data_IF_024992160770
#
_entry.id   IF_024992160770
#
_cell.length_a   1.000
_cell.length_b   1.000
_cell.length_c   1.000
_cell.angle_alpha   90.00
_cell.angle_beta   90.00
_cell.angle_gamma   90.00
#
_symmetry.space_group_name_H-M   'P 1'
#
loop_
_entity.id
_entity.type
_entity.pdbx_description
1 polymer ?
#
# COMPACT_ATOMS: atom_id res chain seq x y z
N UNK A 1 -3.02 0.05 -10.74
CA UNK A 1 -1.67 0.94 -10.29
C UNK A 1 -2.01 0.01 -8.84
N UNK A 2 -1.08 -0.76 -8.56
CA UNK A 2 -0.71 -1.81 -6.90
C UNK A 2 -0.47 -0.50 -6.11
N UNK A 3 -0.72 -0.53 -5.26
CA UNK A 3 -0.85 0.73 -3.71
C UNK A 3 0.63 0.46 -3.55
N UNK A 4 1.45 1.27 -3.01
CA UNK A 4 2.83 1.52 -2.28
C UNK A 4 2.72 1.78 -0.82
N UNK A 5 3.19 1.04 -0.12
CA UNK A 5 3.00 1.56 0.74
C UNK A 5 4.59 1.47 1.60
N UNK A 6 4.98 2.53 2.32
CA UNK A 6 6.48 2.76 2.09
C UNK A 6 6.89 3.01 3.96
N UNK A 7 7.51 2.20 4.31
CA UNK A 7 8.11 1.64 6.02
C UNK A 7 9.56 1.86 6.28
N UNK A 8 10.00 2.42 7.54
CA UNK A 8 11.38 2.41 7.45
C UNK A 8 11.60 1.19 7.45
N UNK A 9 13.30 0.77 6.93
CA UNK A 9 13.84 -0.69 7.35
C UNK A 9 14.62 -0.88 8.60
N UNK A 10 14.76 0.14 9.10
CA UNK A 10 15.69 0.02 9.97
C UNK A 10 15.32 -0.59 11.22
N UNK A 11 13.91 -1.48 11.50
CA UNK A 11 13.76 -1.82 12.71
C UNK A 11 14.21 -3.46 12.63
N UNK A 12 14.65 -3.58 11.04
CA UNK A 12 15.06 -4.71 11.02
C UNK A 12 16.46 -5.29 12.04
N UNK A 13 17.02 -3.91 12.18
CA UNK A 13 18.35 -3.90 12.92
C UNK A 13 18.26 -3.58 14.15
N UNK A 14 17.36 -3.57 15.05
CA UNK A 14 16.38 -4.06 16.59
C UNK A 14 15.78 -5.18 16.91
N UNK A 15 16.01 -5.03 18.30
CA UNK A 15 15.42 -6.70 19.16
C UNK A 15 13.69 -6.62 19.23
N UNK A 16 13.50 -5.77 17.95
CA UNK A 16 12.01 -5.87 18.05
C UNK A 16 11.63 -6.34 16.43
N UNK A 17 12.38 -6.94 15.57
CA UNK A 17 12.82 -7.13 13.95
C UNK A 17 11.79 -8.54 13.83
N UNK A 18 11.70 -9.52 14.83
CA UNK A 18 10.50 -10.48 14.61
C UNK A 18 9.60 -10.18 14.75
N UNK A 19 8.71 -9.14 16.23
CA UNK A 19 7.46 -8.96 16.09
C UNK A 19 6.96 -8.33 15.65
N UNK A 20 7.59 -7.38 14.98
CA UNK A 20 7.19 -6.47 13.93
C UNK A 20 7.11 -7.09 12.59
N UNK A 21 7.88 -8.02 12.45
CA UNK A 21 7.79 -8.70 11.31
C UNK A 21 6.65 -9.80 11.08
N UNK A 22 6.06 -10.53 12.02
CA UNK A 22 4.88 -11.25 12.04
C UNK A 22 3.97 -10.72 11.96
N UNK A 23 3.89 -9.38 12.45
CA UNK A 23 2.76 -8.43 12.23
C UNK A 23 2.73 -8.09 10.32
N UNK A 24 4.05 -7.95 9.72
CA UNK A 24 3.65 -7.39 7.93
C UNK A 24 3.20 -8.74 7.85
N UNK A 25 3.86 -9.73 8.15
CA UNK A 25 3.69 -10.76 7.51
C UNK A 25 2.15 -11.43 7.67
N UNK A 26 1.55 -11.53 8.55
CA UNK A 26 -0.15 -11.35 9.09
C UNK A 26 -0.51 -10.38 8.20
N UNK A 27 -0.26 -9.21 8.03
CA UNK A 27 -0.87 -8.56 7.22
C UNK A 27 -0.98 -8.62 6.15
N UNK A 28 0.05 -8.89 5.48
CA UNK A 28 0.46 -9.17 3.95
C UNK A 28 -0.67 -10.63 3.43
N UNK A 29 -0.65 -11.45 4.78
CA UNK A 29 -1.38 -12.69 4.21
C UNK A 29 -3.06 -12.50 4.03
N UNK A 30 -3.66 -11.41 4.61
CA UNK A 30 -4.87 -11.14 4.93
C UNK A 30 -5.06 -9.89 3.86
N UNK A 31 -4.17 -9.43 3.39
CA UNK A 31 -4.31 -7.89 2.39
C UNK A 31 -3.71 -8.38 1.14
N UNK A 32 -4.80 -8.55 0.04
CA UNK A 32 -4.32 -8.46 -1.15
C UNK A 32 -3.87 -6.95 -1.92
N UNK A 33 -2.59 -7.05 -2.74
CA UNK A 33 -2.32 -5.62 -3.42
C UNK A 33 -1.91 -4.56 -2.90
N UNK A 34 -0.75 -4.59 -2.05
CA UNK A 34 -0.09 -4.00 -2.12
C UNK A 34 1.05 -4.00 -2.46
N UNK A 35 2.16 -3.29 -2.92
CA UNK A 35 3.84 -3.32 -2.69
C UNK A 35 4.83 -2.50 -1.21
N UNK A 36 5.17 -2.89 -0.30
CA UNK A 36 6.24 -2.87 0.80
C UNK A 36 7.55 -2.36 0.08
N UNK A 37 7.60 -1.39 0.57
CA UNK A 37 8.97 0.08 0.13
C UNK A 37 10.05 -0.74 1.58
N UNK A 38 10.76 -0.59 1.94
CA UNK A 38 11.61 -0.57 2.84
C UNK A 38 12.64 0.01 3.06
N UNK A 39 12.73 1.35 3.15
CA UNK A 39 13.90 2.42 2.74
C UNK A 39 14.34 2.76 4.46
N UNK A 40 16.07 3.04 4.17
CA UNK A 40 16.80 2.79 5.30
C UNK A 40 17.34 4.74 4.94
N UNK A 41 17.82 5.48 6.11
CA UNK A 41 18.30 6.81 5.82
C UNK A 41 20.39 6.30 5.36
N UNK A 42 20.27 5.45 5.43
CA UNK A 42 22.32 4.75 5.84
C UNK A 42 22.40 3.38 4.84
N UNK A 43 23.58 4.22 4.00
CA UNK A 43 23.66 3.04 2.73
C UNK A 43 24.31 1.52 3.31
N UNK A 44 24.80 1.77 4.27
CA UNK A 44 25.59 0.34 4.89
C UNK A 44 24.23 -0.57 5.37
N UNK A 45 23.25 0.09 6.11
CA UNK A 45 22.23 -0.70 6.12
C UNK A 45 21.52 -1.76 5.21
N UNK A 46 21.30 -1.02 4.35
CA UNK A 46 20.91 -1.67 2.63
C UNK A 46 20.81 -3.53 2.78
N UNK A 47 22.18 -3.30 2.76
CA UNK A 47 23.00 -4.65 2.71
C UNK A 47 21.87 -5.67 3.77
N UNK A 48 21.87 -5.55 5.06
CA UNK A 48 21.63 -6.32 5.96
C UNK A 48 19.67 -6.14 6.29
N UNK A 49 19.63 -5.06 5.60
CA UNK A 49 17.65 -4.55 5.35
C UNK A 49 17.51 -6.10 4.17
N UNK A 50 18.10 -5.85 3.02
CA UNK A 50 18.01 -6.67 2.11
C UNK A 50 18.41 -8.23 1.77
N UNK A 51 19.54 -8.55 3.01
CA UNK A 51 19.58 -10.19 2.93
C UNK A 51 18.26 -10.64 4.23
N UNK A 52 17.78 -9.66 5.25
CA UNK A 52 16.57 -10.26 6.10
C UNK A 52 15.15 -10.32 5.65
N UNK A 53 15.06 -9.50 4.61
CA UNK A 53 13.49 -9.31 3.41
C UNK A 53 13.77 -10.59 2.79
N UNK A 54 14.88 -11.09 2.10
CA UNK A 54 15.27 -11.96 1.24
C UNK A 54 15.20 -13.10 1.88
N UNK A 55 15.61 -13.51 2.75
CA UNK A 55 15.29 -14.39 3.44
C UNK A 55 13.87 -14.84 4.35
N UNK A 56 12.84 -13.78 4.16
CA UNK A 56 11.94 -14.36 4.11
C UNK A 56 10.31 -14.13 2.94
N UNK A 57 11.34 -13.56 1.91
CA UNK A 57 10.58 -13.29 0.41
C UNK A 57 9.47 -13.84 0.37
N UNK A 58 9.67 -15.20 0.47
CA UNK A 58 8.50 -16.54 0.20
C UNK A 58 7.39 -16.09 1.02
N UNK A 59 7.21 -15.71 2.42
CA UNK A 59 6.33 -15.64 3.18
C UNK A 59 5.16 -14.25 2.92
N UNK A 60 6.48 -13.47 2.15
CA UNK A 60 5.75 -12.17 1.91
C UNK A 60 4.58 -11.88 0.77
N UNK A 61 4.93 -12.97 -0.25
CA UNK A 61 4.25 -13.14 -1.75
C UNK A 61 3.52 -11.96 -2.33
N UNK A 62 3.99 -10.71 -2.03
CA UNK A 62 3.88 -9.38 -2.20
C UNK A 62 5.21 -9.26 -3.44
N UNK A 63 5.25 -8.28 -3.71
CA UNK A 63 6.40 -7.26 -4.28
C UNK A 63 7.24 -6.14 -3.45
N UNK A 64 8.38 -6.57 -2.84
CA UNK A 64 8.92 -5.67 -2.17
C UNK A 64 9.97 -5.20 -2.78
N UNK A 65 10.52 -3.82 -2.23
CA UNK A 65 11.81 -3.09 -2.69
C UNK A 65 12.30 -2.49 -1.44
N UNK A 66 13.63 -2.32 -1.43
CA UNK A 66 14.41 -1.94 -0.76
C UNK A 66 15.22 -0.20 -1.03
N UNK A 67 14.99 0.99 -0.69
CA UNK A 67 15.92 1.62 -0.77
C UNK A 67 16.15 2.89 -0.17
N UNK A 68 17.26 3.90 -0.71
CA UNK A 68 17.34 4.66 0.18
C UNK A 68 16.55 5.86 0.27
N UNK A 69 16.30 6.30 1.91
CA UNK A 69 15.11 7.68 1.38
C UNK A 69 15.65 8.84 0.68
N UNK A 70 16.58 9.05 0.32
CA UNK A 70 16.97 10.18 -0.68
C UNK A 70 16.27 9.77 -1.80
N UNK A 71 16.69 8.66 -1.90
CA UNK A 71 16.01 7.90 -3.48
C UNK A 71 14.23 7.47 -3.62
N UNK A 72 13.53 7.53 -2.72
CA UNK A 72 11.89 7.19 -2.28
C UNK A 72 11.34 8.72 -2.10
N UNK A 73 11.78 9.43 -1.53
CA UNK A 73 11.53 10.63 -0.86
C UNK A 73 10.16 11.47 -1.60
N UNK A 74 10.57 11.19 -2.68
CA UNK A 74 9.78 11.84 -4.00
C UNK A 74 8.79 11.49 -4.64
N UNK A 75 8.79 10.02 -4.21
CA UNK A 75 7.97 9.20 -4.69
C UNK A 75 6.50 9.34 -4.69
N UNK A 76 5.53 9.17 -5.39
CA UNK A 76 4.38 9.31 -5.11
C UNK A 76 3.81 7.76 -4.43
N UNK A 77 3.64 7.42 -3.10
CA UNK A 77 3.22 6.40 -2.07
C UNK A 77 1.71 6.73 -1.86
N UNK A 78 1.23 5.16 -1.60
CA UNK A 78 -0.10 5.60 -1.20
C UNK A 78 -0.19 5.72 0.69
N UNK A 79 0.76 4.97 1.54
CA UNK A 79 0.66 5.32 2.64
C UNK A 79 2.70 5.30 3.01
N UNK A 80 2.71 6.67 3.72
CA UNK A 80 3.96 6.71 4.25
C UNK A 80 4.17 6.80 5.40
N UNK A 81 5.03 5.95 6.20
CA UNK A 81 5.69 5.79 7.61
C UNK A 81 6.86 6.82 7.59
N UNK A 82 6.71 8.13 7.84
CA UNK A 82 8.11 8.66 8.27
C UNK A 82 7.69 9.91 9.10
N UNK A 83 8.72 11.30 9.39
CA UNK A 83 8.78 12.05 10.14
C UNK A 83 8.82 13.17 9.18
N UNK A 84 8.77 13.08 7.88
CA UNK A 84 8.34 13.92 7.08
C UNK A 84 6.99 14.73 6.38
N UNK A 85 6.78 16.08 6.51
CA UNK A 85 5.61 16.03 6.31
C UNK A 85 4.78 16.93 5.36
N UNK A 86 6.35 17.03 4.47
CA UNK A 86 5.90 17.91 2.95
C UNK A 86 6.05 17.07 2.00
N UNK A 87 5.31 16.13 2.10
CA UNK A 87 4.88 15.38 1.09
C UNK A 87 3.78 14.86 -0.14
N UNK A 88 3.79 14.69 -1.09
CA UNK A 88 2.72 14.62 -1.72
C UNK A 88 2.37 13.01 -1.87
N UNK A 89 1.69 12.61 -0.55
CA UNK A 89 1.30 11.30 -0.22
C UNK A 89 -0.66 11.12 0.01
N UNK A 90 -1.07 10.01 -0.34
CA UNK A 90 -2.78 9.85 0.00
C UNK A 90 -2.78 9.91 1.43
N UNK A 91 -1.92 9.00 2.45
CA UNK A 91 -1.41 8.74 3.41
C UNK A 91 -0.61 8.53 4.57
N UNK A 92 -0.53 9.61 5.58
CA UNK A 92 0.39 9.34 6.22
C UNK A 92 0.37 9.38 7.59
N UNK A 93 1.66 8.34 8.10
CA UNK A 93 1.75 8.42 9.56
C UNK A 93 2.67 9.32 9.97
N UNK A 94 3.34 9.85 10.78
CA UNK A 94 4.32 10.51 11.03
C UNK A 94 5.18 9.77 12.49
N UNK A 95 5.76 8.89 12.13
CA UNK A 95 5.95 8.05 12.95
C UNK A 95 7.28 7.01 12.13
N UNK A 96 8.33 6.89 12.73
CA UNK A 96 9.41 5.55 12.48
C UNK A 96 9.80 4.73 13.05
N UNK A 97 9.31 4.94 13.97
CA UNK A 97 9.20 3.06 15.66
C UNK A 97 7.98 2.47 14.76
N UNK A 98 8.37 1.51 15.79
CA UNK A 98 7.96 -0.03 15.93
C UNK A 98 6.29 0.62 15.62
N UNK A 99 5.86 1.87 16.52
CA UNK A 99 4.53 2.28 16.81
C UNK A 99 3.97 2.39 15.49
N UNK A 100 4.79 3.18 14.76
CA UNK A 100 4.22 3.76 13.23
C UNK A 100 4.04 2.80 12.24
N UNK A 101 5.06 1.48 12.25
CA UNK A 101 4.78 0.78 11.44
C UNK A 101 3.72 -0.15 11.79
N UNK A 102 3.25 -0.40 12.96
CA UNK A 102 1.93 -1.57 13.31
C UNK A 102 0.67 -0.53 13.16
N UNK A 103 0.88 0.34 13.41
CA UNK A 103 -0.08 1.36 12.95
C UNK A 103 -0.21 1.45 11.41
N UNK A 104 1.04 1.49 10.46
CA UNK A 104 0.58 1.28 9.16
C UNK A 104 -0.04 -0.11 9.29
N UNK A 105 0.60 -1.16 9.40
CA UNK A 105 0.09 -2.70 9.14
C UNK A 105 -1.49 -2.47 9.48
N UNK A 106 -2.06 -2.19 10.66
CA UNK A 106 -3.43 -2.06 10.77
C UNK A 106 -4.31 -0.79 9.99
N UNK A 107 -3.56 -0.04 9.62
CA UNK A 107 -4.58 1.10 8.44
C UNK A 107 -4.82 -0.22 6.89
N UNK A 108 -3.95 -0.93 6.78
CA UNK A 108 -3.76 -1.49 5.55
C UNK A 108 -4.52 -2.39 5.82
N UNK A 109 -4.82 -3.70 7.13
CA UNK A 109 -6.12 -4.81 7.02
C UNK A 109 -7.48 -3.97 6.81
N UNK A 110 -7.70 -2.56 7.70
CA UNK A 110 -8.55 -2.04 7.92
C UNK A 110 -9.57 -1.66 6.70
N UNK A 111 -8.20 -1.08 5.52
CA UNK A 111 -9.00 -0.63 4.21
C UNK A 111 -8.82 -1.41 3.46
N UNK A 112 -7.94 -2.85 3.31
CA UNK A 112 -8.16 -3.63 2.64
C UNK A 112 -9.70 -4.59 2.64
N UNK A 113 -10.53 -4.38 3.89
CA UNK A 113 -11.48 -5.02 4.59
C UNK A 113 -12.59 -4.13 4.25
N UNK A 114 -12.00 -2.82 4.32
CA UNK A 114 -13.38 -1.45 3.45
C UNK A 114 -14.24 -2.10 2.09
N UNK A 115 -12.37 -2.29 1.89
CA UNK A 115 -12.68 -2.52 0.09
C UNK A 115 -13.50 -3.99 -0.52
N UNK A 116 -12.97 -5.39 0.17
CA UNK A 116 -13.38 -6.10 0.35
C UNK A 116 -15.12 -6.03 0.84
N UNK A 117 -15.09 -5.41 1.67
CA UNK A 117 -16.67 -5.56 2.47
C UNK A 117 -17.57 -4.70 1.52
N UNK A 118 -17.28 -3.42 0.87
CA UNK A 118 -18.19 -2.43 -0.16
C UNK A 118 -18.09 -2.99 -1.57
N UNK A 119 -17.10 -3.69 -2.01
CA UNK A 119 -17.12 -3.85 -3.41
C UNK A 119 -18.07 -5.07 -3.71
N UNK A 120 -19.73 -4.16 -4.03
CA UNK A 120 -20.48 -4.91 -4.57
C UNK A 120 -19.99 -5.29 -6.31
N UNK A 121 -19.67 -5.95 -6.42
CA UNK A 121 -19.38 -6.75 -7.89
C UNK A 121 -20.16 -5.49 -8.52
N UNK A 122 -19.91 -4.57 -9.86
CA UNK A 122 -20.39 -3.60 -10.14
C UNK A 122 -21.82 -4.58 -11.02
N UNK A 123 -23.01 -4.56 -10.26
CA UNK A 123 -24.09 -5.52 -11.15
C UNK A 123 -24.27 -4.60 -12.16
N UNK A 124 -23.44 -5.89 -13.43
CA UNK A 124 -24.21 -5.49 -14.82
C UNK A 124 -25.15 -4.59 -15.23
N UNK A 125 -24.36 -3.18 -15.85
CA UNK A 125 -24.88 -1.84 -15.65
C UNK A 125 -26.14 -2.55 -16.25
N UNK A 126 -27.56 -2.47 -15.74
CA UNK A 126 -28.69 -2.52 -16.66
C UNK A 126 -28.95 -1.14 -17.13
N UNK A 127 -28.70 -1.32 -18.49
CA UNK A 127 -28.99 -0.80 -19.61
C UNK A 127 -30.15 0.00 -19.23
N UNK A 128 -29.91 1.01 -18.93
CA UNK A 128 -31.36 2.07 -18.48
C UNK A 128 -31.25 2.08 -19.68
N UNK A 129 -32.84 1.82 -20.21
CA UNK A 129 -33.80 2.25 -21.21
C UNK A 129 -33.79 3.57 -21.33
N UNK A 130 -33.17 4.55 -22.15
CA UNK A 130 -33.42 5.57 -22.50
C UNK A 130 -34.85 5.83 -23.34
N UNK A 131 -35.52 6.24 -22.83
CA UNK A 131 -37.17 6.71 -23.34
C UNK A 131 -36.80 7.79 -24.28
N UNK A 132 -35.82 8.05 -24.72
CA UNK A 132 -35.60 8.89 -26.15
C UNK A 132 -36.48 8.12 -27.37
N UNK A 133 -38.05 8.63 -27.33
CA UNK A 133 -38.91 8.33 -28.37
C UNK A 133 -38.30 8.84 -29.32
N UNK A 134 -38.00 7.79 -30.64
CA UNK A 134 -37.44 7.96 -31.82
C UNK A 134 -38.81 8.32 -32.76
N UNK A 135 -39.99 9.42 -32.53
CA UNK A 135 -40.67 10.35 -32.89
C UNK A 135 -40.66 11.77 -33.03
N UNK A 136 -39.16 12.02 -34.06
CA UNK A 136 -39.36 13.33 -34.86
C UNK A 136 -39.28 12.99 -36.40
N UNK A 137 -39.89 12.62 -36.55
CA UNK A 137 -40.50 12.32 -38.47
C UNK A 137 -40.19 13.34 -39.29
N UNK A 138 -39.20 13.49 -39.75
CA UNK A 138 -38.47 14.57 -41.21
C UNK A 138 -39.06 13.54 -42.32
N UNK A 139 -40.81 14.11 -42.51
CA UNK A 139 -41.31 13.83 -43.87
C UNK A 139 -43.08 13.97 -43.48
N UNK A 140 -43.23 15.36 -43.77
CA UNK A 140 -44.69 15.43 -44.44
C UNK A 140 -44.63 16.60 -45.63
N UNK A 141 -44.75 15.80 -46.69
CA UNK A 141 -45.00 17.64 -47.76
C UNK A 141 -46.29 18.11 -47.31
#
# INVERSE_FOLDING_TARGET
MINTVRIPGDFLLTDYKDVVWDVIENTVVKSREFILCFYSKESNNLGEIANYVNAHSDKLKIKTTIKLWDLCKSERVFLDVSLDKDTDYRFHITSEDVEGIIQSMNFIEHYSGFINSNWKEPKQKQHQKRNDSDSFNYNKK
#
